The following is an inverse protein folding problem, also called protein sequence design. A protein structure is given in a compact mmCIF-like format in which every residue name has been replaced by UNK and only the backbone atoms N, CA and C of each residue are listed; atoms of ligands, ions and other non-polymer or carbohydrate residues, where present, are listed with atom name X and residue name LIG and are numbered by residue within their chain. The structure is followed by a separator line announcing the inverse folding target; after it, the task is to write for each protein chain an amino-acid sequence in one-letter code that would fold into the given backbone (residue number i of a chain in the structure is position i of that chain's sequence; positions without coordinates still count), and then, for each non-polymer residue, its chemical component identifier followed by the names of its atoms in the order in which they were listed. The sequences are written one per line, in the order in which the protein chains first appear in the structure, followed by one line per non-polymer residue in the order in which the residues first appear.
data_IF_817032848439
#
_entry.id   IF_817032848439
#
_cell.length_a   1.000
_cell.length_b   1.000
_cell.length_c   1.000
_cell.angle_alpha   90.00
_cell.angle_beta   90.00
_cell.angle_gamma   90.00
#
_symmetry.space_group_name_H-M   'P 1'
#
loop_
_entity.id
_entity.type
_entity.pdbx_description
1 polymer ?
#
# COMPACT_ATOMS: atom_id res chain seq x y z
N UNK A 1 -7.41 -13.71 10.80
CA UNK A 1 -7.12 -12.76 10.41
C UNK A 1 -8.12 -13.40 8.77
N UNK A 2 -7.76 -12.40 7.81
CA UNK A 2 -8.15 -13.23 6.29
C UNK A 2 -7.40 -14.23 5.70
N UNK A 3 -6.71 -15.22 6.24
CA UNK A 3 -6.11 -15.80 6.09
C UNK A 3 -6.96 -16.97 5.46
N UNK A 4 -8.17 -17.20 6.23
CA UNK A 4 -8.97 -18.44 5.84
C UNK A 4 -9.94 -18.34 4.85
N UNK A 5 -10.14 -16.52 4.31
CA UNK A 5 -10.85 -15.86 3.47
C UNK A 5 -10.15 -15.48 2.05
N UNK A 6 -9.05 -15.23 2.18
CA UNK A 6 -8.27 -14.63 1.17
C UNK A 6 -6.91 -15.81 0.89
N UNK A 7 -6.93 -16.62 -0.26
CA UNK A 7 -6.13 -17.95 -0.46
C UNK A 7 -4.74 -17.20 -0.87
N UNK A 8 -3.24 -17.16 -0.30
CA UNK A 8 -2.46 -16.74 -1.12
C UNK A 8 -2.09 -17.42 -2.29
N UNK A 9 -1.78 -16.82 -3.58
CA UNK A 9 -0.96 -17.74 -5.00
C UNK A 9 0.12 -16.83 -5.23
N UNK A 10 1.38 -17.74 -4.60
CA UNK A 10 2.79 -16.92 -4.81
C UNK A 10 3.18 -17.31 -5.88
N UNK A 11 3.98 -16.37 -6.60
CA UNK A 11 4.57 -16.49 -8.13
C UNK A 11 5.96 -16.04 -7.87
N UNK A 12 6.89 -17.05 -8.77
CA UNK A 12 8.06 -16.35 -8.73
C UNK A 12 7.79 -15.71 -9.97
N UNK A 13 8.46 -14.57 -9.98
CA UNK A 13 8.68 -13.54 -11.06
C UNK A 13 9.66 -13.68 -12.08
N UNK A 14 11.20 -14.04 -11.72
CA UNK A 14 11.91 -14.89 -12.80
C UNK A 14 11.35 -15.98 -13.62
N UNK A 15 10.60 -16.78 -13.19
CA UNK A 15 10.10 -17.85 -13.78
C UNK A 15 8.40 -17.74 -13.50
N UNK A 16 7.87 -16.73 -14.31
CA UNK A 16 6.35 -16.55 -14.24
C UNK A 16 5.51 -17.50 -14.77
N UNK A 17 4.32 -18.16 -14.38
CA UNK A 17 3.79 -19.15 -15.01
C UNK A 17 3.07 -18.51 -16.35
N UNK A 18 3.03 -18.63 -18.09
CA UNK A 18 2.58 -17.81 -18.48
C UNK A 18 1.02 -18.08 -18.41
N UNK A 19 0.05 -18.78 -17.84
CA UNK A 19 -1.25 -18.87 -17.64
C UNK A 19 -1.93 -17.97 -16.34
N UNK A 20 -0.44 -16.80 -16.02
CA UNK A 20 -1.12 -15.59 -14.69
C UNK A 20 -1.33 -14.80 -15.85
N UNK A 21 -0.36 -14.21 -16.60
CA UNK A 21 -0.95 -13.32 -17.61
C UNK A 21 -1.88 -13.55 -18.59
N UNK A 22 -2.57 -14.93 -19.40
CA UNK A 22 -3.19 -15.28 -19.83
C UNK A 22 -4.54 -15.53 -19.48
N UNK A 23 -4.76 -16.02 -18.10
CA UNK A 23 -6.27 -16.35 -17.60
C UNK A 23 -6.65 -15.98 -16.48
N UNK A 24 -5.80 -15.25 -15.57
CA UNK A 24 -5.57 -14.32 -14.31
C UNK A 24 -6.15 -12.52 -14.76
N UNK A 25 -4.40 -12.28 -14.87
CA UNK A 25 -4.10 -10.20 -15.03
C UNK A 25 -3.34 -10.13 -16.05
N UNK A 26 -3.77 -9.76 -17.50
CA UNK A 26 -3.39 -9.38 -18.59
C UNK A 26 -2.33 -8.26 -18.35
N UNK A 27 -2.28 -7.24 -17.31
CA UNK A 27 -1.32 -6.45 -16.83
C UNK A 27 0.16 -7.25 -16.57
N UNK A 28 0.02 -8.52 -16.09
CA UNK A 28 0.87 -9.32 -15.79
C UNK A 28 1.91 -8.65 -14.25
N UNK A 29 1.43 -8.23 -13.47
CA UNK A 29 1.85 -7.58 -12.31
C UNK A 29 1.77 -8.10 -11.34
N UNK A 30 2.07 -8.10 -9.82
CA UNK A 30 1.36 -8.60 -8.72
C UNK A 30 1.92 -7.49 -7.89
N UNK A 31 0.30 -6.74 -6.86
CA UNK A 31 -0.48 -7.98 -6.55
C UNK A 31 -1.53 -8.12 -7.32
N UNK A 32 -2.19 -8.97 -7.55
CA UNK A 32 -3.53 -8.99 -8.07
C UNK A 32 -4.83 -9.60 -7.04
N UNK A 33 -5.65 -9.38 -6.95
CA UNK A 33 -6.80 -9.98 -6.15
C UNK A 33 -7.86 -10.39 -7.09
N UNK A 34 -8.05 -11.48 -6.81
CA UNK A 34 -9.58 -12.63 -7.75
C UNK A 34 -10.43 -12.08 -6.51
N UNK A 35 -11.65 -11.85 -6.55
CA UNK A 35 -12.77 -11.99 -5.90
C UNK A 35 -14.42 -11.68 -6.72
N UNK A 36 -15.07 -12.11 -6.31
CA UNK A 36 -16.42 -12.26 -7.06
C UNK A 36 -16.25 -11.76 -8.57
N UNK A 37 -15.28 -12.93 -9.45
CA UNK A 37 -15.69 -13.25 -10.65
C UNK A 37 -14.79 -11.95 -11.36
N UNK A 38 -14.21 -10.62 -10.60
CA UNK A 38 -13.20 -9.51 -10.94
C UNK A 38 -12.06 -9.83 -10.33
N UNK A 39 -11.13 -9.61 -11.43
CA UNK A 39 -9.51 -9.70 -10.86
C UNK A 39 -9.32 -7.94 -10.62
N UNK A 40 -8.86 -7.32 -9.52
CA UNK A 40 -8.28 -6.24 -9.39
C UNK A 40 -6.91 -6.16 -9.04
N UNK A 41 -5.96 -4.63 -9.95
CA UNK A 41 -5.05 -4.59 -9.73
C UNK A 41 -5.01 -3.30 -9.13
N UNK A 42 -3.09 -3.33 -8.71
CA UNK A 42 -3.13 -1.92 -8.25
C UNK A 42 -3.04 -1.77 -7.07
N UNK A 43 -1.43 -1.51 -6.38
CA UNK A 43 -1.68 -2.36 -4.60
C UNK A 43 -2.78 -1.24 -4.09
N UNK A 44 -2.48 0.22 -3.86
CA UNK A 44 -3.21 0.77 -3.46
C UNK A 44 -4.76 0.73 -3.36
N UNK A 45 -5.22 0.11 -4.53
CA UNK A 45 -6.61 0.17 -4.91
C UNK A 45 -7.03 -1.20 -3.88
N UNK A 46 -6.15 -2.35 -4.03
CA UNK A 46 -6.37 -3.57 -3.05
C UNK A 46 -6.52 -3.36 -1.61
N UNK A 47 -5.66 -3.09 -1.33
CA UNK A 47 -5.75 -2.54 0.11
C UNK A 47 -6.68 -1.74 0.71
N UNK A 48 -7.48 -0.73 -0.22
CA UNK A 48 -8.39 0.13 0.07
C UNK A 48 -9.99 -0.94 -0.41
N UNK A 49 -10.01 -2.14 -1.43
CA UNK A 49 -10.59 -2.77 -1.85
C UNK A 49 -10.76 -3.72 -0.37
N UNK A 50 -9.96 -4.53 0.23
CA UNK A 50 -9.97 -5.40 1.00
C UNK A 50 -10.70 -4.73 2.89
N UNK A 51 -10.22 -3.61 2.52
CA UNK A 51 -10.46 -2.84 4.35
C UNK A 51 -12.06 -2.37 3.72
N UNK A 52 -12.70 -2.18 2.58
CA UNK A 52 -13.99 -1.91 2.64
C UNK A 52 -14.89 -3.07 2.25
N UNK A 53 -14.32 -4.36 1.74
CA UNK A 53 -14.92 -5.37 1.33
C UNK A 53 -14.90 -7.32 2.24
N UNK A 54 -14.19 -6.87 2.74
CA UNK A 54 -13.79 -8.18 4.35
C UNK A 54 -13.82 -7.66 5.70
N UNK A 55 -14.72 -8.98 6.31
CA UNK A 55 -14.84 -8.17 7.67
C UNK A 55 -13.59 -8.04 8.33
N UNK A 56 -13.56 -7.08 9.89
CA UNK A 56 -12.35 -6.86 10.47
C UNK A 56 -12.59 -5.20 10.67
N UNK A 57 -11.03 -5.19 11.63
CA UNK A 57 -11.04 -3.44 12.45
C UNK A 57 -10.90 -3.14 10.61
N UNK A 58 -11.35 -1.64 10.61
CA UNK A 58 -11.11 -0.62 10.11
C UNK A 58 -9.35 -0.29 9.49
N UNK A 59 -8.66 -0.52 8.74
CA UNK A 59 -7.43 0.38 8.94
C UNK A 59 -7.78 1.82 8.55
N UNK A 60 -8.59 2.68 8.19
CA UNK A 60 -8.61 3.75 7.96
C UNK A 60 -9.53 4.33 8.99
N UNK A 61 -8.91 5.51 10.08
CA UNK A 61 -10.10 6.07 10.96
C UNK A 61 -11.21 6.76 10.43
N UNK A 62 -12.07 7.20 11.20
CA UNK A 62 -13.79 7.66 10.51
C UNK A 62 -13.09 9.26 10.58
N UNK A 63 -12.14 9.81 11.53
CA UNK A 63 -11.98 11.30 11.12
C UNK A 63 -11.63 11.81 9.61
N UNK A 64 -12.50 13.08 9.19
CA UNK A 64 -12.33 13.60 7.95
C UNK A 64 -11.09 14.05 7.86
N UNK A 65 -10.22 14.63 8.84
CA UNK A 65 -8.85 15.18 9.07
C UNK A 65 -7.52 14.54 8.53
N UNK A 66 -7.94 12.94 9.20
CA UNK A 66 -7.34 11.93 9.26
C UNK A 66 -7.62 11.47 7.88
N UNK A 67 -8.65 10.80 7.18
CA UNK A 67 -8.90 11.11 6.40
C UNK A 67 -8.11 11.71 4.90
N UNK A 68 -8.36 12.81 5.15
CA UNK A 68 -7.98 13.81 3.83
C UNK A 68 -6.38 13.56 4.28
N UNK A 69 -5.59 13.74 5.44
CA UNK A 69 -4.11 13.19 5.17
C UNK A 69 -3.81 12.05 4.68
N UNK A 70 -4.65 10.99 5.00
CA UNK A 70 -4.60 9.77 3.71
C UNK A 70 -4.10 9.50 3.02
N UNK A 71 -5.47 10.56 2.17
CA UNK A 71 -5.09 10.57 0.53
C UNK A 71 -4.02 11.24 0.30
N UNK A 72 -3.53 12.51 0.97
CA UNK A 72 -2.55 13.33 0.45
C UNK A 72 -0.97 12.59 0.58
N UNK A 73 -0.90 11.59 1.90
CA UNK A 73 0.26 10.43 1.91
C UNK A 73 -0.11 8.89 0.59
N UNK A 74 -1.17 9.12 0.69
CA UNK A 74 -1.57 8.17 -0.65
C UNK A 74 -1.00 8.75 -2.05
N UNK A 75 -0.96 9.70 -2.40
CA UNK A 75 -0.84 10.66 -3.68
C UNK A 75 0.82 11.31 -3.76
N UNK A 76 1.38 10.95 -2.58
CA UNK A 76 2.84 11.23 -1.78
C UNK A 76 3.76 9.73 -2.64
N UNK A 77 3.21 8.75 -2.39
CA UNK A 77 3.55 7.38 -2.55
C UNK A 77 4.85 6.75 -3.59
N UNK A 78 4.20 7.73 -4.75
CA UNK A 78 4.84 7.18 -6.07
C UNK A 78 6.18 7.91 -6.25
N UNK A 79 6.34 9.69 -5.63
CA UNK A 79 7.08 10.62 -5.50
C UNK A 79 8.36 9.79 -4.41
N UNK A 80 7.81 9.40 -3.21
CA UNK A 80 8.49 8.82 -2.62
C UNK A 80 9.83 7.87 -2.28
N UNK A 81 8.48 6.23 -3.56
CA UNK A 81 9.40 5.69 -3.63
C UNK A 81 10.30 5.90 -4.84
N UNK A 82 9.57 7.14 -5.89
CA UNK A 82 11.18 7.14 -6.90
C UNK A 82 12.08 7.41 -6.33
N UNK A 83 12.15 8.54 -5.49
CA UNK A 83 13.47 9.31 -5.05
C UNK A 83 13.89 8.38 -3.97
N UNK A 84 13.44 6.95 -3.33
CA UNK A 84 14.24 6.27 -2.64
C UNK A 84 14.95 5.08 -3.43
N UNK A 85 13.91 4.97 -4.76
CA UNK A 85 14.51 3.76 -5.82
C UNK A 85 15.70 4.30 -6.52
N UNK A 86 15.65 5.61 -7.02
CA UNK A 86 16.65 6.65 -7.58
C UNK A 86 17.84 6.97 -7.19
N UNK A 87 17.95 6.92 -5.26
CA UNK A 87 19.08 7.32 -4.85
C UNK A 87 19.78 5.50 -4.69
N UNK A 88 19.45 4.84 -4.50
CA UNK A 88 19.98 3.37 -4.92
C UNK A 88 21.43 3.16 -6.03
N UNK A 89 21.08 4.49 -7.20
CA UNK A 89 21.89 4.28 -8.05
C UNK A 89 23.20 5.18 -7.66
N UNK A 90 22.99 6.29 -6.68
CA UNK A 90 23.93 6.80 -6.28
C UNK A 90 24.60 6.83 -4.92
N UNK A 91 24.31 7.88 -3.83
CA UNK A 91 24.81 8.03 -2.61
C UNK A 91 23.47 8.26 -1.78
N UNK A 92 22.64 7.02 -1.54
CA UNK A 92 21.07 6.76 -0.56
C UNK A 92 21.35 8.06 0.64
N UNK A 93 22.54 8.20 1.20
CA UNK A 93 22.40 8.66 2.47
C UNK A 93 22.15 10.63 2.26
N UNK A 94 22.60 10.65 0.95
CA UNK A 94 22.60 12.06 0.54
C UNK A 94 21.31 12.84 -0.13
N UNK A 95 21.11 11.76 -0.58
CA UNK A 95 19.74 11.58 -2.30
C UNK A 95 18.91 11.79 -1.21
N UNK A 96 18.19 10.52 -0.44
CA UNK A 96 17.13 10.02 -0.25
C UNK A 96 16.66 10.74 1.20
N UNK A 97 17.29 11.88 1.64
CA UNK A 97 17.18 12.59 2.83
C UNK A 97 15.80 13.13 3.28
N UNK A 98 15.44 14.30 1.69
CA UNK A 98 14.41 15.21 1.65
C UNK A 98 13.17 14.03 1.87
N UNK A 99 13.33 12.74 1.18
CA UNK A 99 12.18 12.26 1.00
C UNK A 99 11.59 11.10 2.62
N UNK A 100 12.73 10.88 3.03
CA UNK A 100 12.40 10.80 4.93
C UNK A 100 12.02 11.68 6.00
N UNK A 101 12.51 13.14 5.49
CA UNK A 101 12.34 14.25 5.62
C UNK A 101 10.53 14.75 5.98
N UNK A 102 10.04 14.19 4.96
CA UNK A 102 8.61 14.19 4.72
C UNK A 102 7.93 13.05 5.29
N UNK A 103 8.31 12.17 5.60
CA UNK A 103 7.85 11.29 6.51
C UNK A 103 8.06 11.07 7.60
N UNK A 104 9.14 12.04 8.01
CA UNK A 104 8.97 12.72 9.45
C UNK A 104 8.22 13.39 10.29
N UNK A 105 8.37 14.50 9.18
CA UNK A 105 7.03 15.74 9.44
C UNK A 105 5.77 15.22 9.41
N UNK A 106 5.44 14.29 8.37
CA UNK A 106 4.25 13.70 8.25
C UNK A 106 3.88 13.08 9.79
N UNK A 107 4.85 11.83 10.37
CA UNK A 107 4.07 11.51 11.27
C UNK A 107 4.21 12.39 12.84
N UNK A 108 4.65 13.77 12.80
CA UNK A 108 4.30 14.12 13.84
C UNK A 108 3.40 15.58 13.99
N UNK A 109 2.40 14.82 12.47
CA UNK A 109 1.07 15.57 12.39
C UNK A 109 -0.07 15.34 13.43
N UNK A 110 -0.32 14.31 13.94
CA UNK A 110 -0.97 13.77 15.30
C UNK A 110 -0.04 13.32 16.08
N UNK A 111 -0.42 13.56 17.13
CA UNK A 111 0.09 13.68 18.68
C UNK A 111 -0.61 12.50 19.60
N UNK A 112 -1.72 12.12 19.16
CA UNK A 112 -2.49 10.94 19.33
C UNK A 112 -2.15 9.78 19.67
N UNK A 113 -1.18 9.30 18.33
CA UNK A 113 -0.19 7.69 18.82
C UNK A 113 0.81 7.78 17.55
N UNK A 114 1.64 6.98 17.55
CA UNK A 114 3.10 6.90 16.87
C UNK A 114 2.55 6.37 15.29
N UNK A 115 1.45 6.44 14.71
CA UNK A 115 1.84 6.00 13.13
C UNK A 115 1.28 7.24 12.44
N UNK A 116 1.49 7.52 11.21
CA UNK A 116 1.14 8.68 10.37
C UNK A 116 -0.70 9.34 10.37
N UNK A 117 -1.70 8.35 11.14
CA UNK A 117 -2.99 9.17 11.25
C UNK A 117 -3.11 9.09 12.94
N UNK A 118 -1.86 8.98 13.68
CA UNK A 118 -2.16 9.24 15.21
C UNK A 118 -2.24 7.32 15.65
N UNK A 119 -3.43 6.63 16.79
CA UNK A 119 -3.87 6.02 17.26
C UNK A 119 -4.54 4.82 15.88
N UNK A 120 -4.09 3.73 15.92
CA UNK A 120 -4.70 2.55 14.68
C UNK A 120 -6.14 2.18 15.91
N UNK A 121 -7.33 1.88 15.05
CA UNK A 121 -8.09 1.42 15.93
C UNK A 121 -8.11 0.11 16.68
N UNK A 122 -7.27 -0.30 16.87
CA UNK A 122 -6.64 -1.84 17.83
C UNK A 122 -7.40 -1.45 18.94
N UNK A 123 -9.07 -1.98 19.17
CA UNK A 123 -9.57 -2.67 20.73
C UNK A 123 -9.20 -4.03 20.75
#
# INVERSE_FOLDING_TARGET
GLQDKIKLVPLNLQDRPAWYKEKVYPVNKVPALEHNGKVIGESLDLIKYVDSNFEGPSLLPDDPEKRKFADELFSHIDTFTNDVYTSFKGDPAKQAGPAFDYLEKAVDKFDDGPFFLGQTTRQ
#
